data_IF_312100787475
#
_entry.id   IF_312100787475
#
_cell.length_a   1.000
_cell.length_b   1.000
_cell.length_c   1.000
_cell.angle_alpha   90.00
_cell.angle_beta   90.00
_cell.angle_gamma   90.00
#
_symmetry.space_group_name_H-M   'P 1'
#
loop_
_entity.id
_entity.type
_entity.pdbx_description
1 polymer ?
#
# COMPACT_ATOMS: atom_id res chain seq x y z
N UNK A 1 -17.41 -34.54 21.68
CA UNK A 1 -16.12 -34.81 21.66
C UNK A 1 -15.24 -33.99 21.00
N UNK A 2 -14.54 -33.52 21.75
CA UNK A 2 -13.24 -32.70 21.57
C UNK A 2 -13.67 -31.10 21.02
N UNK A 3 -13.67 -30.48 21.71
CA UNK A 3 -12.61 -29.02 21.35
C UNK A 3 -11.32 -28.90 21.36
N UNK A 4 -10.56 -29.08 19.62
CA UNK A 4 -9.15 -29.40 19.65
C UNK A 4 -9.37 -27.23 19.52
N UNK A 5 -8.35 -27.30 20.47
CA UNK A 5 -7.71 -26.03 20.91
C UNK A 5 -7.29 -25.69 19.90
N UNK A 6 -7.48 -24.29 18.79
CA UNK A 6 -6.58 -24.05 17.80
C UNK A 6 -4.99 -24.12 18.22
N UNK A 7 -4.55 -24.58 17.43
CA UNK A 7 -2.82 -24.50 17.49
C UNK A 7 -2.37 -22.44 17.69
N UNK A 8 -1.90 -22.43 18.95
CA UNK A 8 -1.60 -20.72 18.86
C UNK A 8 -0.80 -20.63 17.66
N UNK A 9 -1.10 -20.00 16.87
CA UNK A 9 -0.57 -19.41 15.77
C UNK A 9 0.34 -17.99 15.90
N UNK A 10 1.47 -18.49 16.95
CA UNK A 10 2.43 -17.38 17.09
C UNK A 10 3.02 -16.84 16.24
N UNK A 11 2.67 -16.20 15.06
CA UNK A 11 3.65 -16.41 13.73
C UNK A 11 4.32 -14.65 14.29
N UNK A 12 5.40 -14.09 14.93
CA UNK A 12 6.07 -12.87 15.51
C UNK A 12 6.71 -12.50 14.61
N UNK A 13 7.03 -11.26 14.02
CA UNK A 13 7.81 -10.40 13.15
C UNK A 13 9.04 -11.14 14.03
N UNK A 14 9.90 -11.94 12.80
CA UNK A 14 11.20 -12.75 12.96
C UNK A 14 12.08 -11.49 13.56
N UNK A 15 12.86 -11.37 14.89
CA UNK A 15 13.71 -10.73 15.60
C UNK A 15 15.05 -9.85 14.08
N UNK A 16 15.55 -10.70 13.68
CA UNK A 16 16.26 -10.37 12.25
C UNK A 16 15.95 -9.02 11.27
N UNK A 17 14.46 -9.53 11.08
CA UNK A 17 13.26 -8.48 10.27
C UNK A 17 12.82 -7.36 11.13
N UNK A 18 12.89 -7.50 12.40
CA UNK A 18 12.12 -6.66 13.48
C UNK A 18 12.72 -4.77 13.37
N UNK A 19 14.07 -4.83 13.14
CA UNK A 19 15.34 -3.18 12.81
C UNK A 19 15.13 -2.46 11.58
N UNK A 20 14.36 -3.67 10.62
CA UNK A 20 14.36 -2.95 9.18
C UNK A 20 12.64 -2.60 9.22
N UNK A 21 11.70 -2.89 9.95
CA UNK A 21 10.32 -2.40 10.02
C UNK A 21 10.26 -1.14 11.11
N UNK A 22 9.18 -0.25 10.87
CA UNK A 22 8.37 0.45 11.34
C UNK A 22 8.08 0.09 12.82
N UNK A 23 8.75 0.47 13.88
CA UNK A 23 8.64 0.14 15.13
C UNK A 23 7.34 -0.07 15.85
N UNK A 24 6.32 0.81 15.69
CA UNK A 24 4.90 0.57 15.62
C UNK A 24 4.30 -0.25 14.76
N UNK A 25 4.10 -0.37 14.05
CA UNK A 25 3.69 -1.86 13.05
C UNK A 25 4.74 -2.84 13.40
N UNK A 26 5.97 -2.96 13.64
CA UNK A 26 6.21 -4.60 14.55
C UNK A 26 5.15 -4.73 15.96
N UNK A 27 4.96 -3.39 16.83
CA UNK A 27 4.54 -4.01 17.93
C UNK A 27 2.84 -4.08 17.55
N UNK A 28 2.35 -3.37 16.56
CA UNK A 28 0.87 -3.38 16.00
C UNK A 28 0.65 -5.14 15.57
N UNK A 29 1.71 -5.47 14.74
CA UNK A 29 2.01 -7.02 14.24
C UNK A 29 2.02 -7.75 15.02
N UNK A 30 2.89 -7.52 16.19
CA UNK A 30 2.73 -9.02 17.02
C UNK A 30 1.44 -8.80 17.67
N UNK A 31 1.16 -7.91 18.26
CA UNK A 31 -0.41 -7.66 18.98
C UNK A 31 -1.54 -8.15 18.52
N UNK A 32 -1.56 -7.85 17.16
CA UNK A 32 -2.78 -7.67 16.65
C UNK A 32 -3.01 -8.85 15.67
N UNK A 33 -1.61 -9.39 14.69
CA UNK A 33 -1.66 -10.17 13.45
C UNK A 33 -0.98 -11.47 13.51
N UNK A 34 -0.11 -11.75 14.96
CA UNK A 34 0.53 -12.53 15.10
C UNK A 34 -0.14 -14.16 15.20
N UNK A 35 -1.21 -13.94 15.79
CA UNK A 35 -2.59 -14.97 16.20
C UNK A 35 -3.36 -15.49 14.82
N UNK A 36 -3.39 -14.55 13.66
CA UNK A 36 -4.07 -14.54 13.08
C UNK A 36 -3.66 -15.97 12.16
N UNK A 37 -4.83 -16.96 12.03
CA UNK A 37 -4.40 -18.12 11.22
C UNK A 37 -3.75 -17.84 9.84
N UNK A 38 -3.02 -18.71 8.78
CA UNK A 38 -2.87 -18.41 7.69
C UNK A 38 -4.32 -18.87 7.09
N UNK A 39 -4.56 -18.21 6.13
CA UNK A 39 -6.02 -18.51 5.11
C UNK A 39 -6.12 -19.70 4.72
N UNK A 40 -5.02 -20.20 4.32
CA UNK A 40 -4.67 -21.92 4.04
C UNK A 40 -5.12 -23.02 5.22
N UNK A 41 -4.99 -22.51 6.61
CA UNK A 41 -5.13 -23.48 7.38
C UNK A 41 -6.65 -23.67 8.05
N UNK A 42 -7.75 -22.22 7.68
CA UNK A 42 -9.06 -21.83 8.02
C UNK A 42 -9.56 -23.26 7.03
N UNK A 43 -10.52 -23.83 7.41
CA UNK A 43 -11.54 -24.78 6.75
C UNK A 43 -12.44 -23.71 6.14
N UNK A 44 -12.46 -24.34 4.76
CA UNK A 44 -13.00 -23.32 3.69
C UNK A 44 -14.57 -23.33 3.74
N UNK A 45 -14.91 -21.75 3.80
CA UNK A 45 -15.97 -21.30 4.14
C UNK A 45 -16.61 -20.21 3.16
N UNK A 46 -18.07 -20.69 1.98
CA UNK A 46 -18.47 -19.80 1.46
C UNK A 46 -18.89 -18.39 1.89
N UNK A 47 -18.89 -17.93 3.33
CA UNK A 47 -19.03 -16.64 3.55
C UNK A 47 -17.44 -16.01 3.43
N UNK A 48 -16.60 -16.71 3.52
CA UNK A 48 -15.22 -15.60 3.13
C UNK A 48 -15.21 -14.93 1.65
N UNK A 49 -15.89 -14.98 1.31
CA UNK A 49 -16.59 -14.33 -0.01
C UNK A 49 -17.73 -13.57 -0.13
N UNK A 50 -18.41 -13.62 1.22
CA UNK A 50 -19.68 -12.45 1.42
C UNK A 50 -19.50 -11.45 2.00
N UNK A 51 -17.98 -11.40 2.51
CA UNK A 51 -17.26 -9.83 3.04
C UNK A 51 -17.50 -8.84 1.70
N UNK A 52 -16.69 -8.01 1.80
CA UNK A 52 -16.73 -7.00 0.78
C UNK A 52 -14.97 -7.02 0.44
N UNK A 53 -15.34 -8.04 -1.00
CA UNK A 53 -13.88 -8.68 -1.22
C UNK A 53 -13.25 -7.92 -1.64
N UNK A 54 -14.11 -6.40 -2.09
CA UNK A 54 -13.12 -5.58 -3.38
C UNK A 54 -12.33 -4.64 -2.63
N UNK A 55 -10.58 -4.78 -2.37
CA UNK A 55 -10.53 -3.54 -1.93
C UNK A 55 -10.66 -2.30 -2.97
N UNK A 56 -11.45 -1.04 -2.60
CA UNK A 56 -12.19 -0.07 -3.51
C UNK A 56 -13.62 -0.16 -3.42
N UNK A 57 -14.45 -1.03 -2.55
CA UNK A 57 -15.90 -1.17 -2.86
C UNK A 57 -16.28 0.01 -1.69
N UNK A 58 -15.23 0.79 -0.83
CA UNK A 58 -15.83 1.66 -0.28
C UNK A 58 -16.30 2.96 -0.95
N UNK A 59 -17.18 3.40 -0.81
CA UNK A 59 -17.21 4.79 -0.95
C UNK A 59 -16.08 5.64 -1.23
N UNK A 60 -16.15 6.70 -2.36
CA UNK A 60 -14.88 7.30 -2.96
C UNK A 60 -14.41 8.24 -1.89
N UNK A 61 -13.26 7.66 -1.40
CA UNK A 61 -12.78 8.94 -0.04
C UNK A 61 -12.95 10.77 -0.15
N UNK A 62 -13.24 11.20 -0.28
CA UNK A 62 -13.19 12.98 0.18
C UNK A 62 -11.82 13.40 -0.17
N UNK A 63 -12.02 14.14 -1.40
CA UNK A 63 -10.11 15.10 -1.88
C UNK A 63 -10.32 16.11 -2.02
N UNK A 64 -9.64 17.05 -1.09
CA UNK A 64 -9.73 18.58 -1.86
C UNK A 64 -9.09 18.84 -3.42
N UNK A 65 -8.36 18.29 -3.36
CA UNK A 65 -8.07 18.07 -4.62
C UNK A 65 -7.47 17.37 -5.87
N UNK A 66 -7.44 16.95 -7.01
CA UNK A 66 -7.12 16.01 -8.04
C UNK A 66 -6.21 16.45 -9.53
N UNK A 67 -4.97 16.18 -9.38
CA UNK A 67 -4.36 16.89 -10.53
C UNK A 67 -3.15 15.52 -11.13
N UNK A 68 -3.40 16.15 -12.34
CA UNK A 68 -2.56 14.68 -13.61
C UNK A 68 -1.46 15.59 -13.60
N UNK A 69 0.15 14.64 -12.92
CA UNK A 69 1.31 15.31 -13.70
C UNK A 69 1.92 14.60 -15.13
N UNK A 70 2.52 15.46 -15.44
CA UNK A 70 3.56 14.06 -16.37
C UNK A 70 5.29 14.03 -15.69
N UNK A 71 5.64 12.97 -15.11
CA UNK A 71 6.69 12.98 -14.26
C UNK A 71 8.19 12.87 -15.37
N UNK A 72 9.33 13.62 -15.63
CA UNK A 72 10.44 13.84 -17.12
C UNK A 72 11.01 12.35 -16.29
N UNK A 73 11.07 11.58 -18.22
CA UNK A 73 11.35 10.28 -17.89
C UNK A 73 11.79 9.96 -19.13
N UNK A 74 11.74 8.61 -19.58
CA UNK A 74 12.58 8.18 -20.72
C UNK A 74 11.82 6.62 -20.42
N UNK A 75 10.71 6.55 -21.31
CA UNK A 75 9.04 7.44 -21.19
C UNK A 75 9.28 8.34 -20.20
N UNK A 76 8.59 9.67 -20.53
CA UNK A 76 7.86 10.61 -19.23
C UNK A 76 6.28 9.50 -18.61
N UNK A 77 6.86 9.54 -17.30
CA UNK A 77 5.51 8.34 -16.58
C UNK A 77 4.24 9.63 -16.16
N UNK A 78 3.11 9.05 -16.47
CA UNK A 78 2.00 9.80 -16.16
C UNK A 78 1.47 9.54 -14.44
N UNK A 79 1.01 10.34 -13.64
CA UNK A 79 0.83 10.41 -12.12
C UNK A 79 -0.72 10.74 -12.12
N UNK A 80 -1.33 10.59 -11.12
CA UNK A 80 -2.73 10.95 -10.32
C UNK A 80 -2.24 11.23 -9.40
N UNK A 81 -3.05 12.83 -8.92
CA UNK A 81 -2.34 12.84 -7.15
C UNK A 81 -3.29 13.04 -6.78
N UNK A 82 -3.95 12.80 -5.68
CA UNK A 82 -4.70 13.06 -4.82
C UNK A 82 -4.56 13.74 -3.38
N UNK A 83 -5.12 14.71 -3.18
CA UNK A 83 -4.70 15.54 -1.79
C UNK A 83 -5.96 15.25 -1.18
N UNK A 84 -5.25 14.93 0.71
CA UNK A 84 -7.17 15.00 0.94
C UNK A 84 -7.33 16.31 1.75
N UNK A 85 -8.33 16.18 2.55
CA UNK A 85 -8.76 17.65 2.91
C UNK A 85 -8.38 17.78 4.16
N UNK A 86 -7.50 18.87 4.77
CA UNK A 86 -7.63 19.40 6.11
C UNK A 86 -5.63 19.45 6.06
N UNK A 87 -5.60 20.01 7.07
CA UNK A 87 -3.90 20.31 7.02
C UNK A 87 -2.89 19.38 7.77
N UNK A 88 -4.05 18.36 8.99
CA UNK A 88 -3.42 17.16 9.42
C UNK A 88 -4.17 15.84 9.76
N UNK A 89 -4.83 15.35 9.62
CA UNK A 89 -5.48 13.91 10.23
C UNK A 89 -4.92 13.19 11.48
N UNK A 90 -5.91 12.49 12.25
CA UNK A 90 -5.50 11.69 13.40
C UNK A 90 -5.96 10.46 12.60
N UNK A 91 -6.12 10.12 11.62
CA UNK A 91 -6.20 8.61 10.65
C UNK A 91 -5.19 9.36 9.57
N UNK A 92 -4.47 8.20 8.37
CA UNK A 92 -3.34 8.27 7.63
C UNK A 92 -3.79 8.85 6.22
N UNK A 93 -4.11 10.25 6.20
CA UNK A 93 -4.25 10.92 4.74
C UNK A 93 -3.79 11.22 5.02
N UNK A 94 -2.63 10.70 3.74
CA UNK A 94 -1.29 11.35 2.90
C UNK A 94 -1.90 11.60 1.35
N UNK A 95 -1.07 12.43 0.67
CA UNK A 95 -1.17 12.45 -0.56
C UNK A 95 -0.82 11.04 -1.13
N UNK A 96 -2.19 10.71 -1.78
CA UNK A 96 -1.54 9.73 -2.90
C UNK A 96 -1.28 9.81 -4.45
N UNK A 97 -0.41 9.11 -4.87
CA UNK A 97 -0.02 9.26 -6.41
C UNK A 97 -0.34 7.99 -7.00
N UNK A 98 -1.21 7.84 -7.64
CA UNK A 98 -1.74 6.81 -8.72
C UNK A 98 -0.64 6.52 -9.60
N UNK A 99 -0.31 5.89 -10.28
CA UNK A 99 1.00 5.46 -11.02
C UNK A 99 0.06 4.93 -12.39
N UNK A 100 0.44 5.82 -13.57
CA UNK A 100 -0.35 5.22 -14.72
C UNK A 100 0.98 4.49 -15.89
N UNK A 101 1.29 3.83 -15.19
CA UNK A 101 2.22 3.20 -15.59
C UNK A 101 2.30 1.78 -17.03
N UNK A 102 3.28 1.58 -17.55
CA UNK A 102 3.01 1.39 -18.90
C UNK A 102 2.58 -0.50 -18.80
N UNK A 103 1.48 -1.03 -19.56
CA UNK A 103 1.04 -1.98 -19.40
C UNK A 103 1.35 -3.00 -20.53
N UNK A 104 1.16 -4.41 -20.52
CA UNK A 104 1.36 -5.51 -21.22
C UNK A 104 0.53 -5.73 -21.58
N UNK A 105 0.41 -6.22 -22.72
CA UNK A 105 1.41 -6.77 -23.47
C UNK A 105 2.37 -5.76 -24.20
N UNK A 106 1.69 -4.59 -24.48
CA UNK A 106 2.65 -3.36 -25.58
C UNK A 106 4.23 -3.51 -25.08
N UNK A 107 3.63 -3.22 -23.50
CA UNK A 107 4.88 -3.12 -22.26
C UNK A 107 5.96 -3.97 -21.61
N UNK A 108 6.10 -4.88 -22.19
CA UNK A 108 6.42 -6.17 -21.29
C UNK A 108 7.57 -5.72 -20.17
N UNK A 109 7.68 -6.60 -18.95
CA UNK A 109 8.36 -6.66 -18.15
C UNK A 109 10.28 -6.11 -18.67
N UNK A 110 10.61 -4.82 -17.80
CA UNK A 110 10.79 -4.22 -16.64
C UNK A 110 9.93 -3.01 -17.00
N UNK A 111 8.83 -2.98 -17.67
CA UNK A 111 8.20 -1.29 -17.73
C UNK A 111 7.61 -0.89 -16.83
N UNK A 112 6.66 -1.26 -16.14
CA UNK A 112 5.85 -1.14 -15.20
C UNK A 112 6.88 -0.64 -14.01
N UNK A 113 7.78 -1.74 -13.59
CA UNK A 113 8.86 -1.20 -12.55
C UNK A 113 9.29 -0.39 -13.38
N UNK A 114 10.32 -0.17 -13.97
CA UNK A 114 10.61 1.20 -14.23
C UNK A 114 9.90 2.48 -14.06
N UNK A 115 8.66 2.60 -14.52
CA UNK A 115 7.66 3.72 -14.61
C UNK A 115 7.71 4.12 -12.59
N UNK A 116 7.09 3.11 -12.12
CA UNK A 116 7.07 2.93 -10.38
C UNK A 116 8.26 3.45 -9.98
N UNK A 117 9.31 3.16 -10.26
CA UNK A 117 10.43 3.32 -9.72
C UNK A 117 10.99 5.03 -10.09
N UNK A 118 10.88 5.11 -11.01
CA UNK A 118 10.83 6.82 -12.06
C UNK A 118 9.79 7.52 -11.16
N UNK A 119 9.03 7.10 -10.61
CA UNK A 119 7.85 7.68 -9.91
C UNK A 119 8.39 7.94 -8.39
N UNK A 120 8.93 7.37 -8.08
CA UNK A 120 9.14 6.96 -6.60
C UNK A 120 10.33 7.95 -6.64
N UNK A 121 11.53 7.95 -7.04
CA UNK A 121 12.40 8.61 -7.46
C UNK A 121 12.77 10.23 -7.69
N UNK A 122 11.42 10.51 -8.62
CA UNK A 122 11.41 11.91 -8.72
C UNK A 122 10.32 12.20 -7.68
N UNK A 123 9.46 11.74 -6.50
CA UNK A 123 8.83 11.90 -5.46
C UNK A 123 9.91 12.53 -4.68
N UNK A 124 11.07 11.60 -4.61
CA UNK A 124 12.15 11.45 -3.29
C UNK A 124 12.78 13.15 -3.91
N UNK A 125 12.80 12.97 -4.77
CA UNK A 125 13.91 14.18 -5.33
C UNK A 125 12.98 15.76 -5.37
N UNK A 126 11.76 15.47 -5.70
CA UNK A 126 11.34 17.15 -5.94
C UNK A 126 9.99 17.14 -5.19
N UNK A 127 9.31 16.01 -4.60
CA UNK A 127 8.18 15.79 -3.84
C UNK A 127 7.69 17.08 -2.93
N UNK A 128 8.98 17.96 -2.18
CA UNK A 128 9.16 18.66 -1.04
C UNK A 128 8.63 19.88 -1.73
N UNK A 129 9.11 20.53 -3.07
CA UNK A 129 8.83 21.56 -3.99
C UNK A 129 7.53 21.53 -4.81
N UNK A 130 7.42 20.45 -5.29
CA UNK A 130 6.63 20.19 -6.15
C UNK A 130 4.63 19.93 -6.01
N UNK A 131 4.95 19.31 -4.60
CA UNK A 131 3.83 18.37 -3.73
C UNK A 131 3.46 19.07 -2.67
N UNK A 132 4.83 20.00 -2.27
CA UNK A 132 4.41 20.07 -0.51
C UNK A 132 4.95 19.14 0.54
N UNK A 133 4.99 17.96 0.02
CA UNK A 133 5.28 16.77 1.25
C UNK A 133 6.94 16.83 2.05
N UNK A 134 6.42 15.39 3.18
CA UNK A 134 7.90 15.26 2.87
C UNK A 134 8.30 14.05 2.94
N UNK A 135 9.27 14.49 2.08
CA UNK A 135 9.69 13.25 1.03
C UNK A 135 10.60 12.05 1.29
N UNK A 136 10.69 12.32 2.62
CA UNK A 136 11.17 10.93 3.80
C UNK A 136 10.62 10.06 4.23
N UNK A 137 9.23 10.66 4.21
CA UNK A 137 8.10 9.69 4.53
C UNK A 137 7.14 9.09 3.41
N UNK A 138 7.59 8.38 2.46
CA UNK A 138 6.83 7.62 1.20
C UNK A 138 6.61 6.15 1.68
N UNK A 139 5.53 5.80 1.42
CA UNK A 139 4.69 4.52 1.71
C UNK A 139 4.85 4.18 -0.07
N UNK A 140 4.80 2.74 -0.28
CA UNK A 140 4.58 2.08 -1.54
C UNK A 140 3.49 1.03 -1.20
N UNK A 141 2.51 0.83 -2.17
CA UNK A 141 1.47 -0.28 -2.03
C UNK A 141 0.66 -0.44 -3.29
N UNK A 142 -0.12 -1.16 -3.22
CA UNK A 142 -0.65 -2.04 -4.93
C UNK A 142 -1.48 -2.80 -4.52
N UNK A 143 -2.98 -3.39 -5.32
CA UNK A 143 -3.41 -4.41 -5.27
C UNK A 143 -3.21 -5.91 -6.63
N UNK A 144 -3.10 -6.88 -6.12
CA UNK A 144 -2.45 -8.03 -7.38
C UNK A 144 -1.10 -7.56 -7.86
N UNK A 145 -1.02 -7.75 -9.42
CA UNK A 145 -0.69 -6.86 -10.22
C UNK A 145 -1.21 -6.94 -11.92
#
# INVERSE_FOLDING_TARGET
MDMIDPPTFNNPIHPDVAPYLDAEYAVFHNKHLADRPGIYKLPWNPTCRVGSANPGELDPCDVSSVRDLTIPGTPPVKVRVFVPPGEKPEAAKCIVISVDYRLAPEHVFPAAVDDCWTTIEWIYKHGSVELGINSLNIAVGGSSA
#
